data_IF_688757828187
#
_entry.id   IF_688757828187
#
_cell.length_a   1.000
_cell.length_b   1.000
_cell.length_c   1.000
_cell.angle_alpha   90.00
_cell.angle_beta   90.00
_cell.angle_gamma   90.00
#
_symmetry.space_group_name_H-M   'P 1'
#
loop_
_entity.id
_entity.type
_entity.pdbx_description
1 polymer ?
#
# COMPACT_ATOMS: atom_id res chain seq x y z
N UNK A 1 -9.04 -8.58 -5.75
CA UNK A 1 -9.12 -6.99 -4.87
C UNK A 1 -7.64 -6.66 -4.92
N UNK A 2 -7.12 -5.31 -5.20
CA UNK A 2 -5.44 -5.23 -4.99
C UNK A 2 -5.15 -5.37 -3.77
N UNK A 3 -4.01 -5.94 -3.25
CA UNK A 3 -3.46 -5.57 -2.23
C UNK A 3 -2.46 -4.22 -2.14
N UNK A 4 -2.32 -3.20 -1.47
CA UNK A 4 -1.72 -2.48 -1.09
C UNK A 4 -0.96 -2.50 -0.56
N UNK A 5 0.62 -2.13 -0.38
CA UNK A 5 1.53 -1.73 0.91
C UNK A 5 1.27 -0.80 1.04
N UNK A 6 1.78 -0.70 2.67
CA UNK A 6 1.89 0.99 2.74
C UNK A 6 2.68 0.88 4.24
N UNK A 7 3.56 1.68 4.23
CA UNK A 7 4.79 1.89 5.80
C UNK A 7 4.33 2.85 6.73
N UNK A 8 4.73 2.43 7.50
CA UNK A 8 4.60 3.69 8.71
C UNK A 8 5.78 4.45 8.81
N UNK A 9 5.57 6.08 8.74
CA UNK A 9 7.30 6.58 8.95
C UNK A 9 7.54 7.12 10.42
N UNK A 10 6.56 6.78 10.84
CA UNK A 10 6.94 7.16 12.72
C UNK A 10 7.75 5.64 13.29
N UNK A 11 7.32 4.54 13.24
CA UNK A 11 7.99 3.03 13.28
C UNK A 11 8.86 2.46 12.27
N UNK A 12 8.74 2.61 11.21
CA UNK A 12 9.09 2.29 9.50
C UNK A 12 8.63 0.70 9.26
N UNK A 13 7.76 0.36 10.39
CA UNK A 13 7.28 -1.17 9.46
C UNK A 13 6.46 -0.93 8.38
N UNK A 14 6.23 -2.05 7.54
CA UNK A 14 5.59 -2.53 6.37
C UNK A 14 4.15 -3.21 6.87
N UNK A 15 3.03 -2.56 5.87
CA UNK A 15 1.74 -3.72 6.53
C UNK A 15 1.10 -3.62 4.97
N UNK A 16 0.99 -5.02 4.88
CA UNK A 16 0.04 -4.94 3.72
C UNK A 16 -1.45 -4.89 3.70
N UNK A 17 -2.14 -4.10 2.79
CA UNK A 17 -3.93 -4.15 3.17
C UNK A 17 -4.39 -3.95 2.00
N UNK A 18 -4.86 -5.16 1.88
CA UNK A 18 -6.64 -5.66 0.75
C UNK A 18 -7.42 -4.58 0.73
N UNK A 19 -7.12 -3.50 -0.52
CA UNK A 19 -8.16 -2.41 -0.19
C UNK A 19 -9.25 -2.52 -1.55
N UNK A 20 -10.35 -2.38 -1.78
CA UNK A 20 -10.87 -1.52 -2.90
C UNK A 20 -10.56 -0.34 -3.13
N UNK A 21 -10.03 0.05 -4.68
CA UNK A 21 -9.52 1.19 -5.13
C UNK A 21 -10.80 2.60 -4.84
N UNK A 22 -11.99 1.94 -4.58
CA UNK A 22 -13.28 2.91 -4.09
C UNK A 22 -12.90 3.22 -2.59
N UNK A 23 -12.22 2.38 -2.29
CA UNK A 23 -11.76 2.99 -0.13
C UNK A 23 -10.39 4.04 -0.41
N UNK A 24 -9.46 3.70 -0.99
CA UNK A 24 -8.11 4.10 -1.74
C UNK A 24 -8.62 5.68 -1.99
N UNK A 25 -8.46 6.37 -1.00
CA UNK A 25 -8.63 7.95 -1.23
C UNK A 25 -9.40 8.47 0.30
N UNK A 26 -10.26 7.72 0.79
CA UNK A 26 -11.10 8.40 1.54
C UNK A 26 -10.45 8.10 3.10
N UNK A 27 -10.35 6.78 3.28
CA UNK A 27 -9.47 6.72 4.49
C UNK A 27 -7.86 6.46 4.47
N UNK A 28 -7.08 7.24 5.31
CA UNK A 28 -5.71 7.09 5.59
C UNK A 28 -5.42 5.73 6.74
N UNK A 29 -4.76 4.65 5.93
CA UNK A 29 -4.87 3.87 7.27
C UNK A 29 -4.01 4.10 7.90
N UNK A 30 -4.19 3.56 9.53
CA UNK A 30 -3.80 3.77 11.10
C UNK A 30 -2.85 2.53 11.00
N UNK A 31 -1.37 3.05 11.21
CA UNK A 31 -0.17 2.09 11.83
C UNK A 31 -0.42 1.58 12.81
N UNK A 32 -1.00 0.16 13.21
CA UNK A 32 -1.58 -1.08 13.99
C UNK A 32 -0.82 -1.00 15.10
N UNK A 33 0.64 -0.17 14.73
CA UNK A 33 1.73 -0.43 16.27
C UNK A 33 1.93 0.53 16.74
N UNK A 34 2.06 2.14 15.70
CA UNK A 34 1.97 3.59 16.54
C UNK A 34 0.21 4.47 16.45
N UNK A 35 -0.44 3.59 15.95
CA UNK A 35 -1.74 4.36 15.62
C UNK A 35 -1.48 6.05 14.83
N UNK A 36 -0.50 6.01 14.41
CA UNK A 36 0.25 7.35 13.52
C UNK A 36 -0.66 6.93 12.12
N UNK A 37 -1.40 8.30 11.87
CA UNK A 37 -2.41 8.50 10.43
C UNK A 37 -0.73 8.48 9.64
N UNK A 38 0.61 9.10 10.11
CA UNK A 38 1.67 8.91 9.02
C UNK A 38 1.75 7.96 8.47
N UNK A 39 1.33 7.62 7.84
CA UNK A 39 1.97 6.31 6.86
C UNK A 39 1.77 6.30 5.39
N UNK A 40 2.85 6.14 4.48
CA UNK A 40 3.02 6.29 2.87
C UNK A 40 2.42 5.23 2.30
N UNK A 41 1.90 5.19 1.37
CA UNK A 41 1.79 4.11 0.50
C UNK A 41 3.36 3.46 -0.29
N UNK A 42 3.67 2.15 0.08
CA UNK A 42 4.42 1.76 -0.76
C UNK A 42 3.73 1.15 -2.12
N UNK A 43 4.37 1.51 -3.41
CA UNK A 43 3.90 0.80 -4.55
C UNK A 43 4.87 -0.05 -5.01
N UNK A 44 4.72 -1.12 -4.52
CA UNK A 44 5.71 -2.34 -5.52
C UNK A 44 5.30 -1.77 -7.21
N UNK A 45 6.69 -1.68 -7.41
CA UNK A 45 6.39 -1.83 -8.79
C UNK A 45 6.19 -2.67 -9.57
N UNK A 46 5.04 -3.12 -9.95
CA UNK A 46 4.84 -4.30 -11.01
C UNK A 46 5.54 -3.91 -12.21
N UNK A 47 6.30 -4.56 -12.49
CA UNK A 47 6.58 -5.41 -13.54
C UNK A 47 6.02 -5.70 -14.02
N UNK A 48 5.35 -5.44 -15.54
CA UNK A 48 4.28 -6.06 -16.30
C UNK A 48 5.14 -6.58 -17.31
N UNK A 49 5.01 -7.92 -17.05
CA UNK A 49 5.56 -9.01 -18.16
C UNK A 49 5.03 -8.83 -19.06
N UNK A 50 5.01 -7.60 -20.07
CA UNK A 50 4.52 -7.91 -21.90
C UNK A 50 5.35 -9.30 -22.38
N UNK A 51 4.45 -10.60 -22.86
CA UNK A 51 4.72 -11.52 -23.62
C UNK A 51 4.87 -10.55 -24.73
N UNK A 52 6.58 -10.88 -24.93
CA UNK A 52 7.20 -10.35 -26.25
C UNK A 52 6.14 -11.08 -27.21
N UNK A 53 5.41 -10.48 -28.04
CA UNK A 53 5.10 -11.15 -29.45
C UNK A 53 6.04 -10.88 -30.50
N UNK A 54 6.59 -12.51 -30.62
CA UNK A 54 7.69 -12.33 -32.09
C UNK A 54 6.50 -11.63 -32.95
#
# INVERSE_FOLDING_TARGET
MPTYEYRCEKCGKKFSRVESISEHGRRRPSCPKCKSTKVSQLFTSFYAKTAKKS
#
